data_IF_121807305250
#
_entry.id   IF_121807305250
#
_cell.length_a   1.000
_cell.length_b   1.000
_cell.length_c   1.000
_cell.angle_alpha   90.00
_cell.angle_beta   90.00
_cell.angle_gamma   90.00
#
_symmetry.space_group_name_H-M   'P 1'
#
loop_
_entity.id
_entity.type
_entity.pdbx_description
1 polymer ?
#
# COMPACT_ATOMS: atom_id res chain seq x y z
N UNK A 1 -7.42 -3.70 18.95
CA UNK A 1 -8.10 -2.89 19.54
C UNK A 1 -7.61 -1.89 20.76
N UNK A 2 -7.10 -3.32 22.03
CA UNK A 2 -6.77 -2.97 23.30
C UNK A 2 -5.59 -2.76 23.46
N UNK A 3 -4.75 -2.48 22.48
CA UNK A 3 -3.69 -2.98 22.40
C UNK A 3 -2.90 -1.13 22.84
N UNK A 4 -1.57 -1.01 23.38
CA UNK A 4 -0.79 0.49 23.87
C UNK A 4 -1.18 1.11 22.57
N UNK A 5 -1.48 2.64 22.85
CA UNK A 5 -1.30 3.63 21.51
C UNK A 5 0.15 3.40 21.07
N UNK A 6 0.14 3.40 19.66
CA UNK A 6 1.38 4.10 18.88
C UNK A 6 2.40 5.02 19.64
N UNK A 7 3.59 4.95 19.91
CA UNK A 7 4.17 5.70 19.76
C UNK A 7 5.36 6.30 18.87
N UNK A 8 5.35 5.80 17.82
CA UNK A 8 6.31 5.90 16.63
C UNK A 8 5.20 5.64 15.45
N UNK A 9 5.44 6.34 14.03
CA UNK A 9 5.42 6.14 12.89
C UNK A 9 6.46 5.85 12.29
N UNK A 10 6.98 4.60 11.99
CA UNK A 10 7.92 4.40 10.56
C UNK A 10 7.49 4.88 9.12
N UNK A 11 8.14 5.95 8.49
CA UNK A 11 7.99 6.99 7.20
C UNK A 11 9.02 6.17 6.45
N UNK A 12 8.44 5.73 5.00
CA UNK A 12 9.48 5.24 3.71
C UNK A 12 9.40 6.38 3.13
N UNK A 13 10.63 7.25 2.75
CA UNK A 13 10.95 8.32 1.90
C UNK A 13 11.98 8.00 1.10
N UNK A 14 11.52 8.83 -0.04
CA UNK A 14 12.30 9.11 -1.18
C UNK A 14 12.60 10.07 -1.43
N UNK A 15 13.98 10.25 -2.49
CA UNK A 15 14.64 11.39 -2.74
C UNK A 15 13.94 11.35 -4.31
N UNK A 16 13.22 12.34 -4.83
CA UNK A 16 12.85 12.33 -5.86
C UNK A 16 13.57 12.92 -7.28
N UNK A 17 13.06 12.37 -8.48
CA UNK A 17 14.00 12.58 -9.77
C UNK A 17 14.79 11.49 -10.24
N UNK A 18 15.15 11.36 -11.30
CA UNK A 18 16.42 10.99 -12.02
C UNK A 18 17.63 11.64 -11.41
N UNK A 19 17.70 13.11 -10.98
CA UNK A 19 18.78 13.77 -10.98
C UNK A 19 19.49 13.64 -9.58
N UNK A 20 18.64 13.70 -8.74
CA UNK A 20 19.44 13.61 -7.06
C UNK A 20 19.73 12.01 -6.77
N UNK A 21 21.47 12.49 -6.37
CA UNK A 21 22.04 11.42 -6.35
C UNK A 21 21.96 11.31 -4.50
N UNK A 22 21.02 10.88 -3.81
CA UNK A 22 20.85 10.69 -2.38
C UNK A 22 20.26 9.23 -2.11
N UNK A 23 20.35 8.33 -1.31
CA UNK A 23 19.73 7.24 -0.90
C UNK A 23 18.42 7.60 -0.23
N UNK A 24 17.35 6.90 -0.82
CA UNK A 24 16.27 6.53 -0.06
C UNK A 24 16.65 6.25 0.81
N UNK A 25 15.58 6.71 2.32
CA UNK A 25 15.30 6.57 3.85
C UNK A 25 14.32 5.82 4.59
N UNK A 26 14.38 5.31 5.51
CA UNK A 26 13.14 5.40 6.36
C UNK A 26 13.50 5.94 7.82
N UNK A 27 12.35 6.72 8.08
CA UNK A 27 12.53 8.05 8.71
C UNK A 27 11.49 7.29 10.02
N UNK A 28 11.49 7.28 11.38
CA UNK A 28 10.59 7.22 12.77
C UNK A 28 10.37 8.59 12.66
N UNK A 29 8.76 8.60 12.94
CA UNK A 29 8.15 10.09 13.67
C UNK A 29 7.29 10.02 15.06
N UNK A 30 8.23 10.70 15.91
CA UNK A 30 7.46 10.29 17.24
C UNK A 30 5.90 11.21 17.17
N UNK A 31 5.04 10.17 17.61
CA UNK A 31 3.76 10.67 17.35
C UNK A 31 2.77 10.21 19.07
N UNK A 32 3.99 10.15 19.85
CA UNK A 32 3.20 11.03 21.44
C UNK A 32 2.98 11.58 21.43
N UNK A 33 1.49 12.11 21.70
CA UNK A 33 1.30 13.65 22.50
C UNK A 33 2.21 14.02 23.50
N UNK A 34 2.56 13.52 24.59
CA UNK A 34 3.43 13.94 25.83
C UNK A 34 4.55 13.83 25.54
N UNK A 35 5.13 13.61 24.70
CA UNK A 35 6.61 13.48 24.24
C UNK A 35 7.35 14.93 23.90
N UNK A 36 8.72 15.29 24.12
CA UNK A 36 8.90 16.71 23.82
C UNK A 36 9.70 16.25 22.47
N UNK A 37 9.39 15.46 21.53
CA UNK A 37 9.54 15.15 20.44
C UNK A 37 8.49 15.05 19.45
N UNK A 38 6.83 15.25 19.93
CA UNK A 38 5.80 15.19 19.44
C UNK A 38 6.04 15.78 18.08
N UNK A 39 5.47 14.97 16.88
CA UNK A 39 5.43 15.56 15.83
C UNK A 39 6.89 15.79 14.81
N UNK A 40 7.32 14.98 15.74
CA UNK A 40 9.44 15.35 15.20
C UNK A 40 10.10 14.01 14.36
N UNK A 41 10.33 13.92 13.45
CA UNK A 41 10.98 12.75 12.80
C UNK A 41 12.45 12.81 13.89
N UNK A 42 12.78 11.48 14.28
CA UNK A 42 13.40 11.36 15.77
C UNK A 42 14.59 10.13 15.42
N UNK A 43 14.54 9.45 14.61
CA UNK A 43 15.46 8.35 13.50
C UNK A 43 15.64 8.06 12.41
N UNK A 44 16.34 7.97 11.74
CA UNK A 44 16.65 7.97 10.28
C UNK A 44 17.58 7.05 9.72
N UNK A 45 17.42 6.11 9.03
CA UNK A 45 18.50 5.34 8.00
C UNK A 45 18.36 5.31 6.41
N UNK A 46 19.26 5.58 6.13
CA UNK A 46 19.89 5.78 4.67
C UNK A 46 19.43 4.21 4.29
N UNK A 47 19.30 4.27 3.12
CA UNK A 47 19.57 2.89 2.29
C UNK A 47 20.29 2.68 1.60
N UNK A 48 21.22 1.70 1.45
CA UNK A 48 22.88 1.62 0.79
C UNK A 48 23.45 1.96 -0.14
N UNK A 49 22.47 1.73 -1.11
CA UNK A 49 22.63 2.56 -2.40
C UNK A 49 21.86 3.67 -3.43
N UNK A 50 21.72 4.24 -3.72
CA UNK A 50 21.02 5.31 -4.47
C UNK A 50 19.87 5.03 -5.65
N UNK A 51 18.83 5.24 -6.13
CA UNK A 51 18.07 4.87 -6.70
C UNK A 51 16.97 3.74 -6.42
N UNK A 52 16.54 3.21 -5.06
CA UNK A 52 15.95 2.58 -4.92
C UNK A 52 14.40 2.99 -5.25
N UNK A 53 13.46 3.91 -5.24
CA UNK A 53 12.50 4.32 -4.79
C UNK A 53 11.75 3.24 -4.09
N UNK A 54 11.63 3.67 -2.79
CA UNK A 54 10.97 2.97 -1.89
C UNK A 54 9.64 3.41 -1.69
N UNK A 55 8.40 2.71 -1.74
CA UNK A 55 7.10 2.79 -1.96
C UNK A 55 6.18 2.22 -0.95
N UNK A 56 6.60 0.73 -0.67
CA UNK A 56 5.52 0.32 0.06
C UNK A 56 6.51 -0.65 1.13
N UNK A 57 6.68 -0.89 2.10
CA UNK A 57 7.07 -1.68 3.19
C UNK A 57 6.47 -2.54 4.04
N UNK A 58 6.74 -3.77 4.36
CA UNK A 58 6.08 -4.29 5.60
C UNK A 58 6.86 -5.06 6.79
N UNK A 59 6.23 -5.68 7.64
CA UNK A 59 6.77 -6.02 8.80
C UNK A 59 7.47 -7.55 8.70
N UNK A 60 8.20 -8.04 9.36
CA UNK A 60 8.87 -9.28 9.14
C UNK A 60 7.95 -10.36 9.83
N UNK A 61 7.03 -9.73 10.76
CA UNK A 61 6.10 -10.53 11.82
C UNK A 61 5.07 -9.39 11.91
N UNK A 62 3.59 -10.43 11.95
CA UNK A 62 2.47 -9.46 12.17
C UNK A 62 1.47 -10.66 13.02
N UNK A 63 0.47 -10.39 13.42
CA UNK A 63 -0.43 -11.00 14.26
C UNK A 63 -0.89 -12.58 13.65
N UNK A 64 -0.70 -12.73 12.20
CA UNK A 64 -0.82 -13.93 11.76
C UNK A 64 0.28 -14.95 12.26
N UNK A 65 1.31 -14.50 12.51
CA UNK A 65 2.53 -15.52 13.07
C UNK A 65 2.15 -15.95 14.99
N UNK A 66 0.84 -15.60 15.11
CA UNK A 66 1.22 -14.99 17.00
C UNK A 66 1.52 -16.99 17.56
N UNK A 67 1.69 -18.12 16.81
CA UNK A 67 2.07 -19.02 16.88
C UNK A 67 3.71 -19.41 16.77
N UNK A 68 4.16 -18.33 16.25
CA UNK A 68 5.71 -18.60 15.76
C UNK A 68 6.38 -17.60 16.59
N UNK A 69 7.45 -18.01 17.62
CA UNK A 69 8.09 -16.69 18.19
C UNK A 69 8.93 -16.01 17.49
N UNK A 70 8.47 -14.83 17.29
CA UNK A 70 9.97 -13.48 16.49
C UNK A 70 8.91 -12.61 17.04
N UNK A 71 9.81 -11.11 17.08
CA UNK A 71 9.81 -10.42 17.60
C UNK A 71 9.40 -9.00 16.17
N UNK A 72 8.39 -8.36 16.31
CA UNK A 72 8.28 -7.05 15.20
C UNK A 72 9.28 -6.08 15.20
N UNK A 73 10.41 -6.43 15.34
CA UNK A 73 11.60 -5.40 14.97
C UNK A 73 12.18 -4.93 13.41
N UNK A 74 11.96 -5.85 12.18
CA UNK A 74 12.37 -5.82 11.53
C UNK A 74 11.24 -4.73 10.38
N UNK A 75 11.58 -4.36 9.16
CA UNK A 75 10.93 -3.83 8.12
C UNK A 75 11.78 -3.83 7.21
N UNK A 76 11.09 -4.70 6.01
CA UNK A 76 11.65 -5.00 4.95
C UNK A 76 10.78 -3.73 3.40
N UNK A 77 11.31 -2.87 2.93
CA UNK A 77 11.47 -1.68 2.19
C UNK A 77 12.21 -2.34 0.45
N UNK A 78 11.27 -2.84 -0.46
CA UNK A 78 11.35 -3.23 -1.36
C UNK A 78 11.65 -2.03 -2.48
N UNK A 79 12.78 -1.40 -3.27
CA UNK A 79 12.84 -0.79 -3.91
C UNK A 79 12.01 -0.49 -5.47
N UNK A 80 11.33 -0.03 -5.79
CA UNK A 80 10.69 -0.41 -7.01
C UNK A 80 11.29 -0.06 -8.37
N UNK A 81 12.80 0.83 -8.08
CA UNK A 81 13.77 0.98 -9.44
C UNK A 81 14.62 0.22 -9.19
N UNK A 82 15.27 -0.52 -8.13
CA UNK A 82 16.63 -1.23 -8.02
C UNK A 82 16.11 -2.54 -8.03
N UNK A 83 15.13 -3.10 -7.74
CA UNK A 83 14.76 -4.60 -7.71
C UNK A 83 14.92 -5.20 -5.77
N UNK A 84 16.17 -3.84 -5.01
CA UNK A 84 16.45 -4.65 -4.06
C UNK A 84 15.19 -4.84 -3.13
N UNK A 85 15.24 -5.50 -1.91
CA UNK A 85 14.92 -5.45 -0.75
C UNK A 85 15.87 -5.11 0.26
N UNK A 86 15.57 -3.93 0.77
CA UNK A 86 16.74 -2.94 2.17
C UNK A 86 15.71 -3.95 3.26
N UNK A 87 16.60 -4.83 4.21
CA UNK A 87 15.49 -4.75 5.83
C UNK A 87 16.47 -3.72 6.16
N UNK A 88 15.96 -3.38 7.73
CA UNK A 88 15.95 -2.15 8.35
C UNK A 88 15.38 -2.79 10.00
N UNK A 89 16.58 -2.56 10.51
CA UNK A 89 15.68 -3.11 12.04
C UNK A 89 15.53 -1.17 12.77
N UNK A 90 14.22 -1.65 13.19
CA UNK A 90 13.34 -0.32 14.15
C UNK A 90 13.04 -0.67 15.59
N UNK A 91 13.97 -1.43 16.28
CA UNK A 91 13.88 -2.34 17.61
C UNK A 91 14.19 -0.89 18.87
N UNK A 92 15.06 0.06 18.11
CA UNK A 92 15.00 1.72 18.77
C UNK A 92 15.06 2.64 17.62
N UNK A 93 13.36 3.10 17.84
CA UNK A 93 12.90 4.05 17.05
C UNK A 93 13.78 5.54 16.53
N UNK A 94 14.52 5.37 17.69
CA UNK A 94 15.47 6.85 17.56
C UNK A 94 16.54 6.32 16.72
N UNK A 95 17.40 5.45 16.46
CA UNK A 95 17.97 5.21 15.78
C UNK A 95 18.34 3.80 15.42
N UNK A 96 17.70 4.01 14.00
CA UNK A 96 17.16 2.92 13.45
C UNK A 96 18.44 2.87 12.47
N UNK A 97 18.99 1.33 12.19
CA UNK A 97 20.20 0.52 11.21
C UNK A 97 19.66 -0.32 10.15
N UNK A 98 20.17 -0.23 9.15
CA UNK A 98 20.58 -1.18 7.82
C UNK A 98 20.81 -2.50 8.53
N UNK A 99 19.79 -3.67 8.53
CA UNK A 99 20.39 -4.90 8.98
C UNK A 99 20.78 -6.08 7.47
N UNK A 100 20.19 -5.75 6.64
CA UNK A 100 20.81 -6.37 5.75
C UNK A 100 19.84 -5.91 4.10
N UNK A 101 20.59 -6.01 2.85
CA UNK A 101 20.17 -5.76 2.02
C UNK A 101 19.78 -7.40 0.77
N UNK A 102 18.64 -7.17 0.37
CA UNK A 102 18.69 -8.53 -0.67
C UNK A 102 19.01 -7.86 -2.13
N UNK A 103 19.77 -8.86 -2.71
CA UNK A 103 20.23 -8.34 -4.26
C UNK A 103 19.15 -8.46 -5.15
N UNK A 104 18.82 -7.76 -6.35
CA UNK A 104 17.53 -7.99 -7.44
C UNK A 104 18.25 -9.49 -8.02
N UNK A 105 19.45 -9.43 -8.14
CA UNK A 105 20.07 -10.65 -8.59
C UNK A 105 19.63 -11.92 -7.98
N UNK A 106 19.66 -12.28 -6.65
CA UNK A 106 19.56 -13.21 -5.43
C UNK A 106 18.10 -13.31 -6.13
N UNK A 107 17.14 -12.55 -6.17
CA UNK A 107 15.99 -12.51 -6.17
C UNK A 107 15.62 -13.24 -7.52
N UNK A 108 15.65 -12.75 -8.56
CA UNK A 108 16.06 -12.98 -9.78
C UNK A 108 16.40 -14.56 -10.06
N UNK A 109 17.65 -15.04 -9.73
CA UNK A 109 18.17 -16.26 -9.96
C UNK A 109 17.52 -17.69 -9.08
N UNK A 110 17.11 -16.91 -8.03
CA UNK A 110 16.03 -18.07 -6.60
C UNK A 110 14.44 -18.06 -6.95
N UNK A 111 14.17 -17.48 -8.16
CA UNK A 111 12.73 -17.04 -8.13
C UNK A 111 12.03 -16.88 -9.41
N UNK A 112 12.97 -16.11 -10.39
CA UNK A 112 12.65 -16.10 -11.83
C UNK A 112 11.96 -14.61 -11.77
N UNK A 113 11.49 -13.60 -10.09
CA UNK A 113 11.27 -12.43 -10.22
C UNK A 113 11.58 -11.61 -10.38
N UNK A 114 11.00 -10.33 -10.55
CA UNK A 114 11.72 -8.75 -10.54
C UNK A 114 11.12 -7.76 -10.00
N UNK A 115 11.28 -6.70 -9.30
CA UNK A 115 11.09 -5.73 -8.87
C UNK A 115 9.70 -5.96 -7.75
N UNK A 116 10.26 -6.11 -6.32
CA UNK A 116 9.42 -6.49 -5.32
C UNK A 116 8.89 -5.39 -4.95
N UNK A 117 7.46 -5.89 -4.48
CA UNK A 117 6.59 -4.18 -4.14
C UNK A 117 6.04 -4.71 -2.38
N UNK A 118 4.96 -5.37 -2.36
CA UNK A 118 4.11 -5.88 -1.28
C UNK A 118 4.89 -6.83 -0.78
N UNK A 119 5.04 -6.26 0.88
CA UNK A 119 5.67 -7.72 1.95
C UNK A 119 4.96 -8.18 2.89
N UNK A 120 4.41 -9.10 3.13
CA UNK A 120 3.24 -9.79 4.42
C UNK A 120 3.90 -11.38 4.92
N UNK A 121 3.98 -10.81 5.95
CA UNK A 121 4.38 -11.98 6.91
C UNK A 121 3.32 -13.21 7.02
N UNK A 122 3.51 -14.24 7.16
CA UNK A 122 2.57 -15.76 7.45
C UNK A 122 2.49 -16.38 8.28
N UNK A 123 0.91 -17.05 8.83
CA UNK A 123 1.35 -17.52 9.91
C UNK A 123 2.53 -18.80 9.97
N UNK A 124 2.96 -19.03 8.90
CA UNK A 124 4.07 -20.60 9.63
C UNK A 124 5.22 -19.79 9.41
N UNK A 125 5.55 -18.17 9.91
CA UNK A 125 6.84 -17.52 9.58
C UNK A 125 7.71 -17.18 8.36
N UNK A 126 7.30 -17.98 7.10
CA UNK A 126 8.01 -17.40 5.96
C UNK A 126 7.39 -15.67 5.62
N UNK A 127 7.93 -15.45 4.74
CA UNK A 127 7.07 -13.56 4.20
C UNK A 127 7.13 -14.02 2.96
N UNK A 128 5.99 -13.60 2.00
CA UNK A 128 4.99 -13.81 1.02
C UNK A 128 5.94 -11.93 0.65
N UNK A 129 5.76 -12.26 -0.64
CA UNK A 129 6.63 -10.64 -1.32
C UNK A 129 5.78 -10.77 -2.75
N UNK A 130 5.20 -9.46 -3.46
CA UNK A 130 4.34 -9.55 -4.83
C UNK A 130 5.97 -9.17 -5.51
N UNK A 131 5.35 -9.35 -6.80
CA UNK A 131 6.94 -8.43 -7.77
C UNK A 131 5.69 -8.14 -8.97
N UNK A 132 6.13 -7.25 -9.79
CA UNK A 132 6.02 -6.33 -10.72
C UNK A 132 6.43 -7.09 -12.58
N UNK A 133 7.46 -7.93 -12.09
CA UNK A 133 7.97 -8.20 -13.45
C UNK A 133 8.94 -9.50 -13.06
N UNK A 134 9.06 -10.34 -13.88
CA UNK A 134 10.44 -11.17 -13.95
C UNK A 134 11.38 -11.80 -14.93
N UNK A 135 11.83 -12.23 -14.94
CA UNK A 135 13.07 -12.76 -15.74
C UNK A 135 12.60 -11.98 -17.67
N UNK A 136 14.13 -11.23 -17.83
CA UNK A 136 13.76 -10.46 -19.04
C UNK A 136 13.98 -11.18 -20.21
N UNK A 137 12.91 -10.89 -21.48
CA UNK A 137 13.55 -11.54 -22.50
C UNK A 137 14.62 -11.70 -23.10
N UNK A 138 15.44 -11.11 -22.92
CA UNK A 138 16.96 -10.84 -23.10
C UNK A 138 17.85 -11.70 -22.12
N UNK A 139 16.94 -12.43 -21.06
CA UNK A 139 17.85 -13.20 -20.03
C UNK A 139 18.10 -14.82 -20.73
N UNK A 140 19.01 -15.21 -20.81
CA UNK A 140 19.26 -16.31 -21.59
C UNK A 140 18.92 -17.24 -20.62
N UNK A 141 18.73 -17.37 -19.04
CA UNK A 141 18.74 -18.19 -18.27
C UNK A 141 17.44 -19.19 -18.51
N UNK A 142 16.75 -20.24 -17.99
CA UNK A 142 15.90 -21.03 -17.90
C UNK A 142 15.17 -21.07 -16.85
N UNK A 143 14.60 -19.57 -16.56
CA UNK A 143 13.97 -19.49 -15.06
C UNK A 143 12.21 -19.22 -15.51
N UNK A 144 11.67 -19.73 -14.44
CA UNK A 144 10.30 -19.01 -14.65
C UNK A 144 9.76 -17.35 -15.27
N UNK A 145 9.23 -17.74 -16.12
CA UNK A 145 8.74 -16.16 -16.76
C UNK A 145 7.62 -15.43 -15.80
N UNK A 146 8.24 -14.00 -16.13
CA UNK A 146 6.65 -13.13 -15.51
C UNK A 146 6.82 -13.18 -14.14
N UNK A 147 6.08 -11.87 -13.76
CA UNK A 147 5.89 -11.05 -12.07
C UNK A 147 5.46 -12.55 -11.45
N UNK A 148 5.02 -12.24 -10.20
CA UNK A 148 4.46 -13.30 -9.37
C UNK A 148 4.25 -13.02 -7.82
N UNK A 149 4.61 -13.61 -6.96
CA UNK A 149 5.13 -14.35 -5.43
C UNK A 149 5.93 -14.89 -5.56
N UNK A 150 6.93 -14.54 -4.42
CA UNK A 150 7.47 -15.48 -3.62
C UNK A 150 7.75 -15.33 -2.33
N UNK A 151 8.47 -16.35 -1.66
CA UNK A 151 8.72 -16.21 -0.61
C UNK A 151 10.57 -16.12 0.14
N UNK A 152 10.36 -15.49 1.16
CA UNK A 152 11.86 -15.72 1.88
C UNK A 152 11.26 -16.06 3.48
N UNK A 153 12.15 -16.97 4.07
CA UNK A 153 12.64 -17.32 5.33
C UNK A 153 12.76 -16.17 6.33
N UNK A 154 12.85 -16.72 8.11
CA UNK A 154 12.65 -15.66 8.76
C UNK A 154 13.79 -14.84 9.01
N UNK A 155 15.47 -15.74 8.35
CA UNK A 155 16.54 -14.87 8.11
C UNK A 155 16.22 -13.71 6.96
N UNK A 156 15.22 -13.94 6.04
CA UNK A 156 15.44 -12.83 5.09
C UNK A 156 15.74 -13.93 4.21
N UNK A 157 16.13 -15.11 4.31
CA UNK A 157 16.64 -15.25 2.57
C UNK A 157 15.60 -15.92 1.52
N UNK A 158 15.99 -15.94 0.56
CA UNK A 158 15.00 -15.86 -0.48
C UNK A 158 15.12 -17.42 -0.69
N UNK A 159 13.69 -18.37 -0.66
CA UNK A 159 13.74 -19.67 -0.76
C UNK A 159 12.93 -20.11 -2.13
N UNK A 160 12.19 -19.58 -2.46
CA UNK A 160 11.35 -19.88 -3.81
C UNK A 160 10.34 -19.19 -4.48
N UNK A 161 9.91 -19.29 -5.26
CA UNK A 161 8.88 -18.79 -6.06
C UNK A 161 7.96 -19.55 -5.87
N UNK A 162 6.57 -18.86 -5.16
CA UNK A 162 5.08 -18.95 -4.55
C UNK A 162 4.06 -19.79 -5.61
N UNK A 163 4.09 -19.23 -6.32
CA UNK A 163 3.05 -19.64 -7.75
C UNK A 163 3.88 -20.01 -8.95
N UNK A 164 2.57 -20.69 -9.69
CA UNK A 164 3.28 -21.22 -11.12
C UNK A 164 3.63 -20.66 -12.32
N UNK A 165 4.12 -19.12 -11.97
CA UNK A 165 4.51 -18.60 -12.91
C UNK A 165 3.50 -17.90 -13.90
N UNK A 166 2.59 -16.91 -13.49
CA UNK A 166 1.46 -16.18 -14.14
C UNK A 166 1.73 -15.46 -14.88
N UNK A 167 1.36 -14.74 -16.03
CA UNK A 167 2.27 -13.76 -16.68
C UNK A 167 1.09 -12.27 -16.31
N UNK A 168 0.62 -12.29 -15.63
CA UNK A 168 -0.29 -11.05 -14.72
C UNK A 168 0.71 -10.53 -13.24
N UNK A 169 0.72 -9.25 -13.77
CA UNK A 169 1.20 -8.44 -12.43
C UNK A 169 0.42 -8.31 -10.91
N UNK A 170 1.54 -8.58 -10.65
CA UNK A 170 1.16 -8.40 -9.01
C UNK A 170 2.10 -7.37 -8.03
N UNK A 171 1.08 -6.23 -7.89
CA UNK A 171 1.30 -5.42 -7.11
C UNK A 171 1.21 -5.21 -5.56
N UNK A 172 -0.03 -5.28 -5.13
CA UNK A 172 -0.89 -6.02 -4.18
C UNK A 172 -1.11 -6.80 -4.06
N UNK A 173 -1.34 -7.49 -2.68
CA UNK A 173 -2.21 -8.67 -2.25
C UNK A 173 -2.35 -8.42 -1.14
N UNK A 174 -3.68 -9.33 -0.52
CA UNK A 174 -3.73 -9.38 0.81
C UNK A 174 -4.20 -11.33 0.67
N UNK A 175 -4.29 -11.77 2.02
CA UNK A 175 -4.73 -12.97 2.03
C UNK A 175 -5.13 -13.19 3.45
N UNK A 176 -6.32 -14.40 3.30
CA UNK A 176 -6.99 -14.43 4.83
C UNK A 176 -7.13 -16.42 5.36
N UNK A 177 -6.33 -16.64 6.62
CA UNK A 177 -6.05 -17.89 6.30
C UNK A 177 -7.35 -18.38 7.65
N UNK A 178 -8.11 -17.35 7.33
CA UNK A 178 -9.31 -17.93 8.96
C UNK A 178 -9.58 -19.37 9.20
N UNK A 179 -10.72 -19.91 10.06
CA UNK A 179 -11.05 -21.10 10.48
C UNK A 179 -12.10 -22.04 8.71
N UNK A 180 -12.10 -20.68 7.81
CA UNK A 180 -12.49 -21.54 6.64
C UNK A 180 -11.49 -21.34 5.75
N UNK A 181 -12.22 -22.15 4.82
CA UNK A 181 -10.83 -22.30 3.79
C UNK A 181 -10.11 -21.44 3.20
N UNK A 182 -8.68 -21.18 3.39
CA UNK A 182 -8.07 -19.84 2.92
C UNK A 182 -8.11 -19.50 1.86
N UNK A 183 -7.71 -18.05 1.70
CA UNK A 183 -7.62 -17.48 0.16
C UNK A 183 -6.89 -15.99 0.39
N UNK A 184 -6.40 -16.36 -1.06
CA UNK A 184 -5.23 -14.85 -1.36
C UNK A 184 -5.85 -14.46 -2.54
N UNK A 185 -6.36 -12.77 -2.57
CA UNK A 185 -6.46 -11.66 -4.04
C UNK A 185 -4.91 -11.10 -4.01
N UNK A 186 -4.89 -10.81 -5.44
CA UNK A 186 -3.80 -9.77 -5.22
C UNK A 186 -4.62 -8.98 -6.81
N UNK A 187 -3.67 -7.75 -6.74
CA UNK A 187 -4.06 -6.85 -7.84
C UNK A 187 -2.92 -6.26 -8.45
N UNK A 188 -3.31 -6.24 -9.80
CA UNK A 188 -1.64 -6.19 -10.87
C UNK A 188 -1.78 -4.53 -11.07
N UNK A 189 -2.38 -3.72 -10.61
CA UNK A 189 -2.23 -1.71 -10.93
C UNK A 189 -1.57 -2.11 -12.68
N UNK A 190 -0.24 -1.93 -12.63
CA UNK A 190 0.50 -2.20 -13.88
C UNK A 190 1.65 -2.48 -13.83
N UNK A 191 2.57 -3.05 -15.08
CA UNK A 191 3.87 -3.52 -14.95
C UNK A 191 4.67 -1.76 -15.06
N UNK A 192 6.28 -2.31 -14.87
CA UNK A 192 6.96 -1.32 -14.75
C UNK A 192 7.35 -0.67 -15.84
N UNK A 193 6.73 -0.87 -17.02
CA UNK A 193 7.02 0.09 -18.33
C UNK A 193 6.07 1.16 -18.08
N UNK A 194 4.38 0.81 -17.85
CA UNK A 194 3.52 1.82 -17.51
C UNK A 194 3.62 2.81 -16.43
N UNK A 195 4.55 1.78 -15.31
CA UNK A 195 4.09 2.87 -13.73
C UNK A 195 5.35 4.27 -13.50
N UNK A 196 6.70 3.43 -14.15
CA UNK A 196 8.07 4.23 -14.23
C UNK A 196 8.15 5.48 -15.17
N UNK A 197 7.14 5.53 -15.63
CA UNK A 197 7.15 6.68 -17.01
C UNK A 197 6.16 7.90 -15.88
N UNK A 198 5.61 7.86 -15.35
CA UNK A 198 4.04 8.63 -15.30
C UNK A 198 3.12 8.05 -15.24
N UNK A 199 2.32 9.00 -15.47
CA UNK A 199 0.55 8.44 -15.97
C UNK A 199 0.41 8.63 -17.16
N UNK A 200 0.04 8.30 -18.20
CA UNK A 200 -0.03 7.93 -19.60
C UNK A 200 -1.49 7.55 -19.95
N UNK A 201 -2.28 8.95 -20.41
CA UNK A 201 -4.11 7.82 -20.44
C UNK A 201 -4.04 7.12 -21.41
N UNK A 202 -3.59 7.14 -22.62
CA UNK A 202 -3.16 6.22 -23.82
C UNK A 202 -3.17 4.44 -23.31
N UNK A 203 -2.60 4.17 -22.01
CA UNK A 203 -2.38 2.94 -21.30
C UNK A 203 -3.59 2.74 -20.87
N UNK A 204 -4.92 3.02 -21.04
CA UNK A 204 -6.53 2.98 -20.14
C UNK A 204 -6.59 1.75 -21.35
N UNK A 205 -6.51 2.31 -22.85
CA UNK A 205 -7.03 2.12 -23.89
C UNK A 205 -6.07 0.49 -24.06
N UNK A 206 -5.16 -0.16 -23.80
CA UNK A 206 -4.28 -1.13 -23.66
C UNK A 206 -3.39 -1.18 -25.35
N UNK A 207 -3.80 -0.28 -26.17
CA UNK A 207 -3.22 -0.35 -27.42
C UNK A 207 -1.98 0.65 -27.62
N UNK A 208 -1.08 -0.53 -28.47
CA UNK A 208 -0.34 0.53 -29.48
C UNK A 208 1.36 0.04 -28.29
N UNK A 209 1.71 -0.31 -27.80
CA UNK A 209 2.87 -0.49 -27.33
C UNK A 209 3.15 -0.02 -25.82
N UNK A 210 2.08 0.93 -25.18
CA UNK A 210 2.30 1.54 -24.02
C UNK A 210 2.24 1.12 -22.59
N UNK A 211 1.94 -0.14 -22.76
CA UNK A 211 1.54 -0.69 -21.77
C UNK A 211 0.07 -0.75 -21.26
N UNK A 212 -0.47 -1.62 -20.03
CA UNK A 212 -1.56 -1.16 -19.98
C UNK A 212 -1.89 -1.49 -18.30
N UNK A 213 -3.07 -0.70 -17.56
CA UNK A 213 -3.36 -0.79 -16.64
C UNK A 213 -4.56 -2.38 -16.23
N UNK A 214 -4.21 -2.69 -15.58
CA UNK A 214 -4.97 -3.92 -14.69
C UNK A 214 -6.26 -2.90 -14.72
N UNK A 215 -7.52 -4.20 -14.94
CA UNK A 215 -9.07 -4.17 -14.74
C UNK A 215 -9.76 -4.79 -14.23
N UNK A 216 -8.98 -5.86 -13.02
CA UNK A 216 -9.61 -6.66 -12.21
C UNK A 216 -8.55 -7.03 -10.47
N UNK A 217 -9.27 -8.58 -10.48
CA UNK A 217 -8.29 -9.38 -9.60
C UNK A 217 -7.75 -10.23 -9.94
N UNK A 218 -6.89 -11.40 -9.30
CA UNK A 218 -6.79 -12.25 -9.29
C UNK A 218 -7.41 -13.45 -7.80
N UNK A 219 -8.00 -14.08 -8.07
CA UNK A 219 -8.26 -14.96 -6.48
C UNK A 219 -7.36 -16.36 -6.65
N UNK A 220 -6.63 -16.30 -5.76
CA UNK A 220 -5.90 -17.53 -5.78
C UNK A 220 -6.06 -19.05 -4.97
N UNK A 221 -6.22 -19.72 -5.34
CA UNK A 221 -6.02 -21.19 -4.66
C UNK A 221 -5.10 -21.05 -3.54
N UNK A 222 -4.87 -20.48 -2.36
CA UNK A 222 -4.26 -20.59 -1.08
C UNK A 222 -3.60 -22.19 -0.60
N UNK A 223 -3.91 -23.04 -0.81
CA UNK A 223 -3.64 -24.56 -0.55
C UNK A 223 -3.11 -25.09 -1.57
N UNK A 224 -3.12 -24.69 -3.00
CA UNK A 224 -2.32 -25.04 -4.56
C UNK A 224 -2.29 -23.69 -4.99
N UNK A 225 -1.08 -23.45 -4.80
CA UNK A 225 -0.54 -22.38 -5.50
C UNK A 225 -0.20 -22.53 -6.96
N UNK A 226 -0.15 -23.52 -7.47
CA UNK A 226 -0.04 -24.25 -8.60
C UNK A 226 -0.94 -23.94 -9.61
N UNK A 227 -2.64 -24.02 -9.07
CA UNK A 227 -3.16 -23.85 -9.74
C UNK A 227 -3.68 -22.28 -10.70
N UNK A 228 -4.32 -22.32 -11.29
CA UNK A 228 -4.31 -20.89 -12.14
C UNK A 228 -5.46 -19.70 -11.61
N UNK A 229 -5.03 -18.97 -11.38
CA UNK A 229 -5.85 -18.43 -10.20
C UNK A 229 -7.04 -17.56 -11.31
N UNK A 230 -8.05 -17.77 -10.77
CA UNK A 230 -9.49 -16.93 -11.09
C UNK A 230 -9.66 -15.51 -11.38
N UNK A 231 -9.05 -15.10 -12.20
CA UNK A 231 -9.52 -14.07 -12.87
C UNK A 231 -11.14 -12.99 -12.44
N UNK A 232 -11.05 -11.95 -12.00
CA UNK A 232 -12.44 -11.18 -12.07
C UNK A 232 -12.37 -10.13 -12.44
N UNK A 233 -13.09 -9.58 -13.79
CA UNK A 233 -13.11 -8.31 -14.35
C UNK A 233 -13.89 -7.17 -13.09
N UNK A 234 -13.40 -6.22 -13.22
CA UNK A 234 -14.02 -5.18 -12.86
C UNK A 234 -14.98 -4.11 -14.17
N UNK A 235 -14.89 -4.68 -15.19
CA UNK A 235 -15.36 -4.09 -16.23
C UNK A 235 -14.98 -3.19 -16.57
N UNK A 236 -16.37 -2.14 -17.24
CA UNK A 236 -16.15 -0.83 -17.29
C UNK A 236 -15.99 0.21 -16.37
N UNK A 237 -14.97 1.39 -15.73
CA UNK A 237 -14.43 1.69 -14.57
C UNK A 237 -13.65 0.86 -13.31
N UNK A 238 -13.11 -0.11 -14.10
CA UNK A 238 -12.27 -0.93 -13.00
C UNK A 238 -10.71 -0.29 -13.02
N UNK A 239 -10.18 0.53 -13.66
CA UNK A 239 -8.78 0.82 -14.39
C UNK A 239 -7.93 0.75 -12.64
N UNK A 240 -6.55 0.27 -12.92
CA UNK A 240 -5.96 0.29 -11.96
C UNK A 240 -6.29 0.18 -10.36
N UNK A 241 -6.74 -1.98 -10.37
CA UNK A 241 -6.59 -1.96 -9.13
C UNK A 241 -5.51 -2.06 -8.14
N UNK A 242 -5.34 -1.50 -6.83
CA UNK A 242 -4.21 -1.52 -6.55
C UNK A 242 -4.03 -1.99 -4.81
N UNK A 243 -4.65 -0.88 -3.77
CA UNK A 243 -4.91 -1.78 -2.27
C UNK A 243 -5.81 -2.92 -2.48
N UNK A 244 -5.48 -3.47 -1.63
CA UNK A 244 -6.74 -4.42 -0.99
C UNK A 244 -6.38 -4.76 0.28
N UNK A 245 -7.41 -4.75 0.57
CA UNK A 245 -7.99 -5.03 1.78
C UNK A 245 -8.97 -6.15 2.38
N UNK A 246 -8.74 -7.04 2.72
CA UNK A 246 -9.56 -8.07 3.34
C UNK A 246 -10.00 -7.32 4.58
N UNK A 247 -11.23 -7.85 5.22
CA UNK A 247 -12.07 -7.35 6.54
C UNK A 247 -11.08 -8.01 7.47
N UNK A 248 -11.19 -7.33 8.86
CA UNK A 248 -9.77 -7.93 9.87
C UNK A 248 -10.98 -8.92 10.57
N UNK A 249 -12.25 -9.27 10.84
CA UNK A 249 -12.45 -10.26 10.94
C UNK A 249 -12.16 -11.84 10.24
N UNK A 250 -11.29 -12.71 10.79
CA UNK A 250 -10.85 -13.88 9.99
C UNK A 250 -12.30 -15.07 9.73
N UNK A 251 -13.64 -14.59 10.32
CA UNK A 251 -14.53 -15.60 9.56
C UNK A 251 -15.15 -14.79 8.46
N UNK A 252 -14.98 -13.68 7.85
CA UNK A 252 -15.57 -12.80 6.62
C UNK A 252 -14.39 -12.70 5.47
N UNK A 253 -14.63 -13.70 4.56
CA UNK A 253 -13.95 -13.75 3.36
C UNK A 253 -14.37 -12.15 2.89
N UNK A 254 -14.37 -11.33 2.86
CA UNK A 254 -14.92 -10.25 2.14
C UNK A 254 -13.27 -9.12 1.86
N UNK A 255 -12.87 -9.01 0.88
CA UNK A 255 -12.43 -7.55 0.65
C UNK A 255 -12.84 -6.51 -0.56
N UNK A 256 -12.12 -5.32 0.30
CA UNK A 256 -12.33 -4.11 -0.67
C UNK A 256 -11.27 -3.98 -1.54
N UNK A 257 -11.23 -3.41 -2.66
CA UNK A 257 -10.45 -2.87 -3.54
C UNK A 257 -10.40 -1.57 -4.24
N UNK A 258 -9.54 -0.45 -4.27
CA UNK A 258 -9.59 0.32 -5.21
C UNK A 258 -8.52 0.11 -6.34
N UNK A 259 -10.24 0.51 -7.79
CA UNK A 259 -9.36 1.07 -8.82
C UNK A 259 -9.19 2.20 -8.76
N UNK A 260 -7.58 2.54 -8.77
CA UNK A 260 -7.24 3.97 -8.40
C UNK A 260 -7.33 4.72 -9.50
N UNK A 261 -7.22 4.68 -11.02
CA UNK A 261 -7.38 5.40 -11.94
C UNK A 261 -8.75 5.56 -11.89
N UNK A 262 -10.28 4.81 -11.68
CA UNK A 262 -11.16 4.99 -12.19
C UNK A 262 -11.68 5.83 -10.89
N UNK A 263 -11.49 5.93 -9.49
CA UNK A 263 -12.27 5.95 -8.62
C UNK A 263 -13.06 5.74 -7.83
N UNK A 264 -12.95 4.01 -8.35
CA UNK A 264 -13.83 3.15 -7.65
C UNK A 264 -13.49 2.31 -6.47
N UNK A 265 -14.25 2.07 -5.60
CA UNK A 265 -14.27 0.58 -4.60
C UNK A 265 -15.20 -0.40 -4.68
N UNK A 266 -14.47 -2.08 -5.08
CA UNK A 266 -15.24 -2.64 -5.11
C UNK A 266 -14.85 -3.86 -4.13
N UNK A 267 -16.15 -4.41 -3.50
CA UNK A 267 -16.37 -5.37 -2.82
C UNK A 267 -16.03 -6.84 -3.29
N UNK A 268 -15.20 -7.47 -3.24
CA UNK A 268 -15.00 -9.15 -3.28
C UNK A 268 -15.48 -10.17 -2.34
N UNK A 269 -16.05 -10.61 -2.84
CA UNK A 269 -17.32 -11.22 -2.07
C UNK A 269 -16.87 -12.75 -2.51
N UNK A 270 -16.80 -14.21 -1.64
CA UNK A 270 -16.88 -15.34 -1.80
C UNK A 270 -19.11 -16.05 -1.99
N UNK A 271 -19.64 -15.91 -3.65
CA UNK A 271 -20.63 -16.47 -3.90
C UNK A 271 -21.23 -17.36 -3.34
N UNK A 272 -20.48 -18.25 -2.95
CA UNK A 272 -21.05 -19.69 -2.81
C UNK A 272 -22.13 -19.54 -1.42
N UNK A 273 -22.98 -20.15 -1.90
CA UNK A 273 -24.21 -20.70 -0.80
C UNK A 273 -23.45 -21.47 -0.12
N UNK A 274 -23.86 -21.28 1.01
CA UNK A 274 -23.37 -22.72 2.34
C UNK A 274 -24.45 -23.43 1.57
N UNK A 275 -23.63 -24.64 1.16
CA UNK A 275 -24.39 -26.04 1.24
C UNK A 275 -23.85 -26.90 2.16
N UNK A 276 -24.30 -27.65 2.76
CA UNK A 276 -23.37 -28.48 4.14
C UNK A 276 -22.81 -29.50 3.20
N UNK A 277 -23.03 -29.86 2.11
CA UNK A 277 -22.32 -30.95 1.21
C UNK A 277 -21.78 -30.57 -0.04
N UNK A 278 -21.18 -29.30 -0.21
CA UNK A 278 -20.52 -29.19 -1.29
C UNK A 278 -19.28 -28.48 -0.88
N UNK A 279 -17.72 -29.48 -1.27
CA UNK A 279 -16.86 -28.52 -0.94
C UNK A 279 -16.83 -27.42 -1.57
N UNK A 280 -16.13 -26.40 -1.33
CA UNK A 280 -15.68 -24.97 -1.43
C UNK A 280 -14.89 -25.06 -2.12
N UNK A 281 -15.47 -25.21 -3.72
CA UNK A 281 -15.01 -24.36 -4.53
C UNK A 281 -14.73 -23.23 -4.51
N UNK A 282 -14.00 -22.90 -4.94
CA UNK A 282 -13.17 -21.23 -5.04
C UNK A 282 -13.99 -20.39 -6.36
N UNK A 283 -14.41 -21.41 -7.18
CA UNK A 283 -15.43 -20.63 -8.30
C UNK A 283 -16.16 -19.76 -7.95
N UNK A 284 -16.34 -19.27 -7.13
CA UNK A 284 -17.71 -18.64 -6.16
C UNK A 284 -17.22 -16.96 -5.94
N UNK A 285 -16.36 -17.03 -6.27
CA UNK A 285 -15.66 -15.23 -5.91
C UNK A 285 -16.32 -14.42 -6.82
N UNK A 286 -17.04 -13.26 -6.65
CA UNK A 286 -17.80 -12.49 -7.41
C UNK A 286 -16.88 -10.48 -7.21
N UNK A 287 -17.14 -9.82 -7.66
CA UNK A 287 -16.95 -8.34 -7.50
C UNK A 287 -17.95 -7.30 -7.78
N UNK A 288 -18.68 -6.18 -6.52
CA UNK A 288 -19.36 -5.95 -6.43
C UNK A 288 -18.55 -4.14 -6.81
N UNK A 289 -19.15 -3.22 -7.57
CA UNK A 289 -18.97 -1.54 -7.23
C UNK A 289 -19.91 -1.44 -6.55
N UNK A 290 -19.11 -0.85 -5.02
CA UNK A 290 -19.76 0.05 -4.01
C UNK A 290 -19.51 0.73 -3.85
N UNK A 291 -18.70 2.10 -4.49
CA UNK A 291 -18.24 3.29 -4.01
C UNK A 291 -18.06 3.29 -5.59
N UNK A 292 -18.34 4.81 -6.24
CA UNK A 292 -18.12 5.67 -7.27
C UNK A 292 -17.75 6.71 -6.71
N UNK A 293 -16.61 7.61 -6.84
CA UNK A 293 -16.04 9.20 -6.54
C UNK A 293 -16.22 9.74 -8.07
N UNK A 294 -17.45 10.29 -8.19
CA UNK A 294 -17.35 11.46 -9.47
C UNK A 294 -16.31 12.14 -10.07
N UNK A 295 -16.01 12.33 -10.77
CA UNK A 295 -15.15 13.56 -11.14
C UNK A 295 -15.38 14.80 -11.10
N UNK A 296 -14.73 15.82 -10.85
CA UNK A 296 -15.19 16.92 -10.59
C UNK A 296 -14.37 17.73 -11.88
N UNK A 297 -15.44 18.51 -12.17
CA UNK A 297 -14.84 19.80 -13.74
C UNK A 297 -14.15 20.80 -12.96
N UNK A 298 -12.92 20.89 -13.34
CA UNK A 298 -11.86 22.27 -12.77
C UNK A 298 -11.33 22.84 -14.32
N UNK A 299 -11.99 24.51 -14.42
CA UNK A 299 -11.30 24.45 -16.29
C UNK A 299 -11.75 23.94 -17.13
N UNK A 300 -12.88 23.29 -16.94
CA UNK A 300 -12.93 22.77 -18.41
C UNK A 300 -12.87 21.41 -18.36
N UNK A 301 -11.93 20.88 -17.40
CA UNK A 301 -11.54 19.56 -17.36
C UNK A 301 -11.93 18.39 -16.23
N UNK A 302 -12.16 17.24 -16.68
CA UNK A 302 -12.83 16.59 -15.47
C UNK A 302 -11.77 15.87 -14.50
N UNK A 303 -11.51 15.99 -13.44
CA UNK A 303 -10.53 15.41 -12.66
C UNK A 303 -11.00 14.86 -12.10
N UNK A 304 -10.54 13.44 -11.99
CA UNK A 304 -11.02 12.14 -11.24
C UNK A 304 -10.12 11.67 -9.79
N UNK A 305 -10.65 11.54 -8.94
CA UNK A 305 -10.47 11.23 -7.71
C UNK A 305 -9.08 10.58 -7.41
N UNK A 306 -8.73 9.49 -8.09
CA UNK A 306 -7.70 8.88 -8.14
C UNK A 306 -7.37 8.08 -6.66
N UNK A 307 -8.28 7.32 -6.64
CA UNK A 307 -8.60 6.73 -4.87
C UNK A 307 -7.39 5.70 -4.72
N UNK A 308 -6.60 6.14 -4.23
CA UNK A 308 -4.70 5.50 -4.53
C UNK A 308 -4.59 4.56 -3.31
N UNK A 309 -5.60 4.82 -2.26
CA UNK A 309 -5.50 4.11 -0.89
C UNK A 309 -6.45 3.82 -0.34
N UNK A 310 -6.10 2.59 0.56
CA UNK A 310 -8.01 2.99 1.27
C UNK A 310 -7.38 1.63 2.72
N UNK A 311 -7.98 1.86 4.11
CA UNK A 311 -7.57 0.96 5.05
C UNK A 311 -9.05 0.91 5.83
N UNK A 312 -9.32 -0.20 6.45
CA UNK A 312 -10.05 -0.69 7.32
C UNK A 312 -9.92 -0.28 8.72
N UNK A 313 -10.77 0.11 9.35
CA UNK A 313 -11.22 0.04 10.58
C UNK A 313 -10.93 -1.15 11.50
N UNK A 314 -10.04 -1.48 12.58
CA UNK A 314 -9.91 -2.99 13.20
C UNK A 314 -11.44 -3.77 13.62
N UNK A 315 -12.37 -2.79 13.83
CA UNK A 315 -13.81 -3.30 14.55
C UNK A 315 -14.59 -4.03 12.90
N UNK A 316 -13.77 -3.46 11.54
CA UNK A 316 -14.30 -3.75 10.43
C UNK A 316 -15.86 -2.88 10.25
N UNK A 317 -16.00 -1.34 10.93
CA UNK A 317 -16.78 -0.61 10.86
C UNK A 317 -16.74 0.73 9.65
N UNK A 318 -15.14 0.91 9.87
CA UNK A 318 -15.21 2.17 8.85
C UNK A 318 -14.23 1.74 7.72
N UNK A 319 -14.72 2.62 6.46
CA UNK A 319 -13.61 2.60 5.71
C UNK A 319 -13.01 4.12 5.17
N UNK A 320 -11.62 3.73 5.34
CA UNK A 320 -11.29 4.95 4.77
C UNK A 320 -10.63 5.16 3.41
N UNK A 321 -10.67 6.54 2.20
CA UNK A 321 -10.43 6.47 1.05
C UNK A 321 -9.37 7.69 1.17
N UNK A 322 -8.55 7.84 0.56
CA UNK A 322 -7.60 8.99 -0.14
C UNK A 322 -7.83 9.11 -1.33
N UNK A 323 -8.28 10.49 -1.78
CA UNK A 323 -8.64 10.92 -3.34
C UNK A 323 -7.61 11.48 -3.61
N UNK A 324 -6.49 11.18 -4.65
CA UNK A 324 -4.86 11.91 -4.29
C UNK A 324 -5.52 13.08 -5.26
N UNK A 325 -6.07 13.32 -6.56
CA UNK A 325 -6.14 13.94 -7.27
C UNK A 325 -7.22 15.36 -6.68
N UNK A 326 -8.32 14.84 -6.00
CA UNK A 326 -9.50 15.40 -5.16
C UNK A 326 -9.12 15.98 -4.49
N UNK A 327 -7.84 15.54 -3.40
CA UNK A 327 -7.51 16.13 -2.44
C UNK A 327 -7.90 15.72 -0.99
N UNK A 328 -8.67 15.11 -1.05
CA UNK A 328 -9.33 14.31 0.13
C UNK A 328 -9.43 13.32 0.87
N UNK A 329 -9.70 12.92 1.88
CA UNK A 329 -9.97 12.15 2.62
C UNK A 329 -11.05 11.75 3.15
N UNK A 330 -12.18 10.58 3.05
CA UNK A 330 -12.90 10.19 2.98
C UNK A 330 -13.38 9.27 4.10
N UNK A 331 -14.25 8.75 5.09
CA UNK A 331 -14.65 7.52 5.92
C UNK A 331 -15.94 7.71 5.46
N UNK A 332 -15.99 5.92 5.46
CA UNK A 332 -17.28 5.52 5.07
C UNK A 332 -18.03 4.56 6.30
N UNK A 333 -19.38 4.38 6.55
CA UNK A 333 -19.82 3.26 7.22
C UNK A 333 -19.71 1.96 6.26
N UNK A 334 -19.16 1.50 7.13
CA UNK A 334 -19.47 -0.69 5.76
C UNK A 334 -20.32 -1.00 6.75
N UNK A 335 -20.87 -1.06 7.80
CA UNK A 335 -21.72 -1.54 8.54
C UNK A 335 -22.52 -2.62 7.92
N UNK A 336 -23.22 -2.25 6.62
CA UNK A 336 -23.67 -2.90 5.15
C UNK A 336 -22.79 -2.67 4.27
N UNK A 337 -21.99 -3.86 4.24
CA UNK A 337 -20.90 -3.85 2.77
C UNK A 337 -21.19 -3.79 1.89
N UNK A 338 -22.26 -3.71 1.62
CA UNK A 338 -22.66 -3.60 -0.18
C UNK A 338 -22.70 -2.54 -0.32
N UNK A 339 -23.57 -1.34 1.17
CA UNK A 339 -23.84 0.05 0.77
C UNK A 339 -22.99 0.66 1.64
N UNK A 340 -22.14 0.69 1.09
CA UNK A 340 -20.98 1.94 2.29
C UNK A 340 -21.65 3.44 1.82
N UNK A 341 -21.78 4.13 3.57
CA UNK A 341 -22.13 5.20 3.84
C UNK A 341 -21.39 6.36 4.12
N UNK A 342 -21.32 7.56 3.32
CA UNK A 342 -19.84 8.32 3.37
C UNK A 342 -20.53 9.22 4.98
N UNK A 343 -19.78 9.54 6.03
CA UNK A 343 -19.94 9.98 6.97
C UNK A 343 -19.03 10.69 7.77
N UNK A 344 -17.91 11.06 6.82
CA UNK A 344 -16.84 11.97 7.13
C UNK A 344 -15.51 12.54 5.63
N UNK A 345 -15.92 13.42 5.53
CA UNK A 345 -14.70 14.05 4.33
C UNK A 345 -13.94 15.22 4.95
N UNK A 346 -12.59 15.05 4.59
CA UNK A 346 -12.21 16.36 4.71
C UNK A 346 -11.26 16.51 3.71
N UNK A 347 -11.34 17.94 3.11
CA UNK A 347 -9.91 18.39 2.10
C UNK A 347 -9.08 19.10 2.66
N UNK A 348 -7.86 18.05 2.46
CA UNK A 348 -6.51 18.32 2.68
C UNK A 348 -5.62 18.88 1.35
N UNK A 349 -5.68 18.91 0.32
CA UNK A 349 -4.90 19.84 -0.92
C UNK A 349 -5.66 19.45 -2.44
N UNK A 350 -4.65 19.21 -3.04
CA UNK A 350 -5.48 18.50 -4.15
C UNK A 350 -5.65 19.42 -5.41
N UNK A 351 -6.25 19.05 -6.48
CA UNK A 351 -6.51 19.73 -7.93
C UNK A 351 -7.47 20.23 -7.67
N UNK A 352 -8.24 20.06 -7.02
CA UNK A 352 -9.64 20.99 -6.50
C UNK A 352 -9.32 22.65 -6.27
N UNK A 353 -8.96 22.77 -5.21
CA UNK A 353 -8.23 23.90 -4.56
C UNK A 353 -8.96 23.99 -3.38
N UNK A 354 -9.67 22.97 -2.84
CA UNK A 354 -10.90 22.85 -1.38
C UNK A 354 -9.88 22.86 -0.52
N UNK A 355 -8.31 22.36 -0.33
CA UNK A 355 -7.67 22.05 0.71
C UNK A 355 -7.53 22.87 2.02
N UNK A 356 -7.86 22.24 2.94
CA UNK A 356 -7.54 23.33 4.51
C UNK A 356 -6.01 23.69 4.69
N UNK A 357 -6.01 24.46 5.60
CA UNK A 357 -4.75 25.28 6.19
C UNK A 357 -4.58 24.87 7.17
N UNK A 358 -3.13 24.02 7.23
CA UNK A 358 -2.48 23.70 8.82
C UNK A 358 -1.89 25.36 9.43
N UNK A 359 -2.55 25.80 10.48
CA UNK A 359 -2.28 27.03 10.89
C UNK A 359 -2.34 27.90 9.76
N UNK A 360 -0.86 28.76 9.15
CA UNK A 360 -1.17 29.55 8.18
C UNK A 360 -0.66 28.74 6.84
N UNK A 361 0.08 27.53 6.83
CA UNK A 361 0.48 26.65 6.15
C UNK A 361 -0.47 25.84 4.82
N UNK A 362 -0.46 26.70 3.57
CA UNK A 362 -1.63 25.80 2.62
C UNK A 362 -0.83 24.16 2.46
N UNK A 363 -1.45 23.08 2.26
CA UNK A 363 -1.00 21.88 2.13
C UNK A 363 -0.85 21.65 0.33
N UNK A 364 -0.34 21.23 -0.26
CA UNK A 364 0.06 20.79 -1.59
C UNK A 364 0.45 19.57 -1.67
N UNK A 365 0.56 18.62 -3.04
CA UNK A 365 -0.10 17.20 -3.48
C UNK A 365 -1.37 17.25 -2.76
N UNK A 366 -1.36 15.65 -2.94
CA UNK A 366 -2.42 14.90 -2.45
C UNK A 366 -2.71 14.28 -1.37
N UNK A 367 -3.81 13.96 -0.31
CA UNK A 367 -3.18 12.89 0.61
C UNK A 367 -3.36 11.16 -0.17
N UNK A 368 -2.16 10.85 0.06
CA UNK A 368 -1.87 9.15 -0.74
C UNK A 368 -1.88 8.23 0.17
N UNK A 369 -0.43 7.90 1.06
CA UNK A 369 -0.99 6.61 1.75
C UNK A 369 -1.66 6.66 3.79
N UNK A 370 -2.24 6.17 3.60
CA UNK A 370 -3.35 6.20 4.60
C UNK A 370 -2.54 5.00 5.93
N UNK A 371 -2.46 5.50 6.80
CA UNK A 371 -2.51 4.63 8.16
C UNK A 371 -3.44 4.77 9.11
N UNK A 372 -3.77 4.08 10.25
CA UNK A 372 -5.25 4.11 10.79
C UNK A 372 -4.22 3.49 12.12
N UNK A 373 -4.50 3.98 13.40
CA UNK A 373 -4.29 3.66 14.77
C UNK A 373 -4.96 2.43 14.95
N UNK A 374 -4.71 1.12 15.69
CA UNK A 374 -5.27 -0.11 16.26
C UNK A 374 -6.74 0.49 16.71
N UNK A 375 -6.95 1.48 17.72
CA UNK A 375 -7.97 1.77 18.37
C UNK A 375 -9.13 2.80 17.14
N UNK A 376 -8.50 3.21 15.84
CA UNK A 376 -9.56 3.90 15.09
C UNK A 376 -9.32 5.65 15.13
N UNK A 377 -8.94 5.94 15.56
CA UNK A 377 -8.82 7.38 16.58
C UNK A 377 -7.81 7.95 15.60
N UNK A 378 -7.15 7.49 15.33
CA UNK A 378 -6.09 8.64 14.54
C UNK A 378 -5.49 8.01 12.98
N UNK A 379 -5.84 8.97 11.94
CA UNK A 379 -5.45 8.58 10.81
C UNK A 379 -4.29 9.35 10.46
N UNK A 380 -3.46 8.90 9.88
CA UNK A 380 -2.18 9.34 9.58
C UNK A 380 -1.95 9.59 7.97
N UNK A 381 -1.93 10.66 7.40
CA UNK A 381 -1.52 11.08 5.73
C UNK A 381 -0.48 11.72 5.29
N UNK A 382 -0.06 10.80 4.61
CA UNK A 382 1.29 11.19 3.74
C UNK A 382 0.71 11.73 1.88
N UNK A 383 1.41 12.45 1.65
CA UNK A 383 1.17 13.12 0.32
C UNK A 383 1.53 12.70 -1.17
N UNK A 384 2.87 11.92 -1.17
CA UNK A 384 3.72 11.42 -2.14
C UNK A 384 3.11 9.89 -2.67
N UNK A 385 2.94 10.09 -3.90
CA UNK A 385 2.32 8.89 -4.65
C UNK A 385 3.75 7.94 -5.02
N UNK A 386 3.96 8.25 -6.34
CA UNK A 386 5.27 7.66 -7.02
C UNK A 386 5.93 8.73 -7.40
N UNK A 387 6.97 8.72 -7.33
CA UNK A 387 8.46 10.22 -8.04
C UNK A 387 7.24 10.69 -9.23
N UNK A 388 7.46 9.77 -10.50
CA UNK A 388 6.97 10.23 -11.51
C UNK A 388 5.60 10.60 -12.30
N UNK A 389 4.77 10.22 -11.02
CA UNK A 389 3.31 10.78 -11.03
C UNK A 389 3.15 11.95 -10.38
N UNK A 390 3.95 11.88 -9.31
CA UNK A 390 4.10 13.46 -8.41
C UNK A 390 4.52 14.34 -8.99
N UNK A 391 5.76 14.33 -9.95
CA UNK A 391 6.18 15.37 -10.69
C UNK A 391 5.46 15.89 -11.91
N UNK A 392 4.43 14.79 -12.26
CA UNK A 392 3.42 15.00 -13.58
C UNK A 392 2.16 15.72 -12.88
N UNK A 393 1.83 15.68 -11.60
CA UNK A 393 0.40 16.16 -11.60
C UNK A 393 0.71 17.14 -10.56
N UNK A 394 2.09 17.14 -9.23
CA UNK A 394 2.14 18.02 -8.56
C UNK A 394 3.48 18.60 -8.43
N UNK A 395 4.24 19.33 -9.66
CA UNK A 395 5.24 19.26 -9.78
C UNK A 395 6.19 20.16 -8.64
N UNK A 396 5.31 21.07 -7.77
CA UNK A 396 5.29 21.85 -6.49
C UNK A 396 6.74 20.86 -5.20
N UNK A 397 6.23 19.17 -5.44
CA UNK A 397 7.17 18.72 -4.68
C UNK A 397 8.38 17.60 -4.80
N UNK A 398 8.74 18.33 -5.66
CA UNK A 398 10.24 17.92 -6.25
C UNK A 398 10.79 19.78 -5.94
N UNK A 399 10.13 20.69 -5.32
CA UNK A 399 11.03 21.94 -4.80
C UNK A 399 10.53 21.70 -3.31
N UNK A 400 9.89 21.37 -2.69
CA UNK A 400 9.22 21.72 -1.24
C UNK A 400 9.10 20.09 -0.53
N UNK A 401 9.31 18.86 -1.66
CA UNK A 401 9.14 17.70 -0.65
C UNK A 401 7.25 16.95 -0.30
N UNK A 402 7.11 16.44 0.70
CA UNK A 402 6.15 16.16 0.78
C UNK A 402 5.71 16.48 2.65
N UNK A 403 4.88 15.89 3.08
CA UNK A 403 4.08 15.87 4.25
C UNK A 403 3.05 15.20 4.94
N UNK A 404 3.68 14.56 6.14
CA UNK A 404 2.47 13.74 7.29
C UNK A 404 1.62 14.71 7.87
N UNK A 405 0.50 14.38 8.34
CA UNK A 405 -0.59 14.97 9.08
C UNK A 405 -1.06 13.89 9.58
N UNK A 406 -1.71 13.93 11.01
CA UNK A 406 -2.72 13.23 11.47
C UNK A 406 -4.23 13.83 11.71
N UNK A 407 -5.24 13.08 11.08
CA UNK A 407 -6.85 13.22 11.22
C UNK A 407 -7.26 12.58 12.70
N UNK A 408 -7.97 13.30 13.19
CA UNK A 408 -8.93 12.64 14.28
C UNK A 408 -10.24 12.28 13.96
N UNK A 409 -10.17 10.74 14.12
CA UNK A 409 -11.81 10.29 13.18
C UNK A 409 -12.53 9.99 14.63
N UNK A 410 -13.85 10.08 14.60
CA UNK A 410 -15.13 10.13 15.22
C UNK A 410 -15.21 8.44 14.68
N UNK A 411 -15.38 8.13 15.60
CA UNK A 411 -15.91 6.34 16.06
C UNK A 411 -16.85 5.73 15.95
N UNK A 412 -17.74 6.74 16.76
CA UNK A 412 -18.89 6.83 16.84
C UNK A 412 -20.01 7.15 15.62
N UNK A 413 -19.69 7.92 15.57
CA UNK A 413 -20.58 8.81 14.42
C UNK A 413 -19.56 9.05 12.80
N UNK A 414 -18.89 8.87 12.75
CA UNK A 414 -18.50 9.21 11.62
C UNK A 414 -17.69 10.80 12.09
N UNK A 415 -17.04 11.33 11.22
CA UNK A 415 -16.49 12.70 11.10
C UNK A 415 -15.00 12.32 10.72
N UNK A 416 -14.09 13.71 10.23
CA UNK A 416 -13.00 13.88 10.32
C UNK A 416 -12.23 15.13 10.54
N UNK A 417 -11.38 15.46 11.17
CA UNK A 417 -10.76 16.96 11.93
C UNK A 417 -9.56 16.52 11.47
N UNK A 418 -8.58 17.99 10.77
CA UNK A 418 -7.70 18.14 11.08
C UNK A 418 -6.78 17.93 12.52
N UNK A 419 -5.72 17.16 12.59
CA UNK A 419 -5.00 17.55 14.20
C UNK A 419 -4.21 18.50 13.74
N UNK A 420 -4.63 20.16 14.29
CA UNK A 420 -3.74 21.15 14.17
C UNK A 420 -2.24 21.45 14.84
N UNK A 421 -2.16 20.25 15.52
CA UNK A 421 -0.87 20.38 16.60
C UNK A 421 0.22 19.18 16.10
N UNK A 422 -0.03 18.69 14.59
CA UNK A 422 0.69 17.26 14.42
C UNK A 422 0.36 18.13 12.62
N UNK A 423 2.14 18.08 12.48
CA UNK A 423 2.68 18.16 11.25
C UNK A 423 3.96 18.17 11.17
N UNK A 424 4.51 16.96 10.20
CA UNK A 424 5.88 16.83 9.59
C UNK A 424 6.49 17.02 8.21
N UNK A 425 7.32 17.96 8.16
CA UNK A 425 7.75 18.17 6.89
C UNK A 425 8.90 17.54 6.17
N UNK A 426 8.96 16.87 5.19
CA UNK A 426 9.88 15.78 4.54
C UNK A 426 10.62 16.61 4.12
N UNK A 427 10.54 17.82 3.46
CA UNK A 427 10.94 18.81 2.29
C UNK A 427 12.66 19.43 2.77
N UNK A 428 13.30 19.11 4.36
CA UNK A 428 14.79 19.43 5.01
C UNK A 428 14.98 18.11 5.83
N UNK A 429 14.33 16.73 5.80
CA UNK A 429 14.50 15.60 6.70
C UNK A 429 16.27 15.19 5.88
N UNK A 430 16.50 14.67 6.54
CA UNK A 430 18.34 13.75 6.02
C UNK A 430 18.95 14.64 5.50
N UNK A 431 19.72 15.67 6.60
CA UNK A 431 20.61 16.76 6.28
C UNK A 431 19.75 17.95 5.48
N UNK A 432 18.79 18.06 4.79
CA UNK A 432 18.12 18.91 4.06
C UNK A 432 18.47 19.01 2.82
N UNK A 433 19.84 18.43 2.19
CA UNK A 433 20.23 18.81 1.11
C UNK A 433 19.28 18.47 -0.38
N UNK A 434 18.14 17.78 -0.23
CA UNK A 434 17.03 17.83 -1.12
C UNK A 434 15.79 17.47 -0.48
N UNK A 435 14.84 18.26 -1.30
CA UNK A 435 13.19 17.58 -0.44
C UNK A 435 13.07 16.38 -0.50
N UNK A 436 12.28 15.22 0.24
CA UNK A 436 12.01 14.17 0.71
C UNK A 436 10.57 14.09 0.22
N UNK A 437 10.19 12.75 0.10
CA UNK A 437 9.04 12.36 -0.02
C UNK A 437 8.67 11.35 0.59
N UNK A 438 8.05 11.29 1.92
CA UNK A 438 7.06 10.44 2.43
C UNK A 438 6.19 9.40 1.53
N UNK A 439 6.04 8.29 2.05
CA UNK A 439 5.42 7.76 1.41
C UNK A 439 4.71 6.58 2.27
N UNK A 440 4.30 5.42 2.28
CA UNK A 440 4.18 4.26 3.44
C UNK A 440 4.53 4.40 4.58
N UNK A 441 3.24 4.47 5.37
CA UNK A 441 3.77 4.15 7.20
C UNK A 441 2.86 2.88 7.53
N UNK A 442 4.01 2.63 8.80
CA UNK A 442 4.00 1.65 9.79
C UNK A 442 3.87 2.07 10.81
N UNK A 443 3.05 1.57 11.89
CA UNK A 443 3.07 2.09 13.42
C UNK A 443 3.72 0.97 13.99
N UNK A 444 4.41 1.32 15.08
CA UNK A 444 5.47 0.65 15.70
C UNK A 444 4.41 -0.66 16.47
N UNK A 445 3.49 -0.24 17.03
CA UNK A 445 2.58 -1.22 17.40
C UNK A 445 1.74 -2.33 16.51
N UNK A 446 2.09 -2.53 15.22
CA UNK A 446 1.65 -2.93 14.22
C UNK A 446 -0.11 -2.06 14.16
N UNK A 447 -0.52 -2.19 12.67
CA UNK A 447 -1.14 -1.17 12.43
C UNK A 447 -3.08 -2.09 11.53
N UNK A 448 -3.45 -1.52 11.08
CA UNK A 448 -4.91 -1.58 9.95
C UNK A 448 -4.32 -2.39 8.82
N UNK A 449 -3.23 -1.91 8.18
CA UNK A 449 -2.33 -2.16 7.10
C UNK A 449 -1.68 -3.39 6.95
N UNK A 450 -1.08 -3.49 8.16
CA UNK A 450 0.06 -4.74 8.83
C UNK A 450 -0.80 -6.00 9.36
N UNK A 451 -1.44 -5.91 9.93
CA UNK A 451 -1.78 -7.46 10.91
C UNK A 451 -3.39 -7.77 10.26
N UNK A 452 -2.77 -8.99 10.03
CA UNK A 452 -3.70 -10.31 9.24
C UNK A 452 -3.98 -11.17 11.03
N UNK A 453 -5.47 -11.68 10.93
CA UNK A 453 -5.78 -12.71 12.18
C UNK A 453 -5.85 -13.63 11.49
N UNK A 454 -6.12 -14.95 11.98
CA UNK A 454 -6.31 -16.29 11.72
C UNK A 454 -7.28 -16.89 12.83
#
# INVERSE_FOLDING_TARGET
MKAKPEQYVFVACSFGGIDIWEPDFLASVDVNPESPNYSKVVGRTAMPIVGDEVFWFGWNVCSSSHKTPSNRMYVLLPGLRSGRINVVNVEVPERLWMHKTIEPTTILDETGCTVPCAVRPLPNGDILVSTLAGQSSFDTRTLPKGPGLFLLDADFKVKKRWDRADPHHCMDFWYQTGPKQPVLVSTPFAGPRTLMKGFDPRALEGKNGFGRYGAGVYVWNWNDPSDEPRYISFKDNGHGPLPVRFLHNPTLRQAYVAAVISGTVWLIVDGSRERPDTPFLFNHYAALKVIEVEPVKVDGKDIRAMTTDLVISMDDKFLYLSNWLHGDVRQYDITDRGKPKLTGQIFLAGLLGKGVKHGDKKLWGGPQSLQLSLDGKRLYVTSSFFTGWDNQFYPEMAERGSWMVQLDCDTQKGGLTLNEKFFVHFGREFGGTHPSRARAMHLDTGDCTSDIFV
#
